data_IF_824694075496
#
_entry.id   IF_824694075496
#
_cell.length_a   1.000
_cell.length_b   1.000
_cell.length_c   1.000
_cell.angle_alpha   90.00
_cell.angle_beta   90.00
_cell.angle_gamma   90.00
#
_symmetry.space_group_name_H-M   'P 1'
#
loop_
_entity.id
_entity.type
_entity.pdbx_description
1 polymer ?
#
# COMPACT_ATOMS: atom_id res chain seq x y z
N UNK A 1 0.96 -17.07 -2.46
CA UNK A 1 2.09 -16.50 -3.06
C UNK A 1 1.43 -15.11 -2.86
N UNK A 2 2.64 -14.05 -2.30
CA UNK A 2 2.56 -12.88 -2.27
C UNK A 2 2.40 -12.26 -4.17
N UNK A 3 1.75 -11.48 -4.20
CA UNK A 3 1.95 -11.14 -5.72
C UNK A 3 3.40 -10.20 -6.27
N UNK A 4 3.66 -10.05 -7.00
CA UNK A 4 4.82 -9.55 -7.45
C UNK A 4 4.91 -8.07 -7.00
N UNK A 5 3.77 -7.33 -7.50
CA UNK A 5 3.86 -5.74 -7.10
C UNK A 5 3.20 -5.82 -5.34
N UNK A 6 2.27 -7.03 -4.82
CA UNK A 6 2.47 -7.11 -3.35
C UNK A 6 3.09 -6.33 -2.56
N UNK A 7 2.53 -5.54 -1.37
CA UNK A 7 3.69 -4.86 -0.32
C UNK A 7 4.80 -5.15 0.43
N UNK A 8 4.41 -6.81 0.88
CA UNK A 8 5.25 -7.53 1.31
C UNK A 8 6.01 -8.66 0.68
N UNK A 9 5.99 -8.17 -0.91
CA UNK A 9 6.92 -9.11 -1.45
C UNK A 9 8.40 -8.65 -1.66
N UNK A 10 9.32 -9.99 -1.22
CA UNK A 10 10.67 -9.52 -0.94
C UNK A 10 10.78 -9.09 0.68
N UNK A 11 9.85 -8.82 1.42
CA UNK A 11 9.87 -8.24 2.37
C UNK A 11 11.12 -9.49 3.58
N UNK A 12 11.90 -8.70 4.40
CA UNK A 12 12.57 -9.71 5.17
C UNK A 12 11.91 -9.71 6.42
N UNK A 13 11.79 -10.96 6.55
CA UNK A 13 10.78 -12.24 7.64
C UNK A 13 11.28 -12.51 9.13
N UNK A 14 10.99 -12.18 9.99
CA UNK A 14 11.31 -12.83 11.23
C UNK A 14 10.50 -14.40 11.67
N UNK A 15 11.22 -15.35 12.80
CA UNK A 15 10.72 -16.22 13.54
C UNK A 15 10.26 -15.69 14.19
N UNK A 16 9.01 -15.95 15.39
CA UNK A 16 7.81 -15.69 16.65
C UNK A 16 7.53 -16.76 17.31
N UNK A 17 7.68 -17.19 18.33
CA UNK A 17 6.87 -18.02 18.77
C UNK A 17 5.68 -17.57 19.74
N UNK A 18 4.19 -17.75 18.85
CA UNK A 18 3.43 -17.45 19.51
C UNK A 18 2.76 -18.62 20.69
N UNK A 19 2.28 -18.29 21.87
CA UNK A 19 1.43 -18.90 23.02
C UNK A 19 2.27 -19.94 23.37
N UNK A 20 3.92 -20.06 23.16
CA UNK A 20 4.66 -21.22 23.62
C UNK A 20 4.78 -22.40 22.58
N UNK A 21 3.25 -22.49 21.66
CA UNK A 21 3.50 -23.83 21.14
C UNK A 21 3.91 -24.09 19.92
N UNK A 22 4.02 -22.32 18.69
CA UNK A 22 3.81 -22.57 17.39
C UNK A 22 4.79 -21.54 17.34
N UNK A 23 6.34 -22.23 16.32
CA UNK A 23 6.77 -21.02 15.77
C UNK A 23 6.62 -20.49 14.79
N UNK A 24 5.93 -19.03 14.06
CA UNK A 24 5.20 -18.80 12.87
C UNK A 24 6.13 -17.74 12.72
N UNK A 25 6.28 -17.40 10.88
CA UNK A 25 7.13 -16.57 10.10
C UNK A 25 6.12 -15.15 10.29
N UNK A 26 6.76 -14.55 10.17
CA UNK A 26 6.21 -12.99 10.40
C UNK A 26 7.20 -11.89 9.30
N UNK A 27 6.29 -11.26 8.33
CA UNK A 27 7.24 -10.08 7.53
C UNK A 27 7.58 -9.22 9.14
N UNK A 28 8.80 -8.62 8.98
CA UNK A 28 9.30 -7.59 9.70
C UNK A 28 8.34 -5.87 9.37
N UNK A 29 8.12 -5.27 10.19
CA UNK A 29 7.34 -4.37 10.09
C UNK A 29 8.36 -3.18 9.21
N UNK A 30 7.85 -3.06 8.44
CA UNK A 30 8.15 -1.80 7.47
C UNK A 30 8.23 -0.01 8.33
N UNK A 31 9.19 0.34 8.32
CA UNK A 31 9.20 1.99 8.25
C UNK A 31 8.61 2.26 7.34
N UNK A 32 8.04 3.86 7.02
CA UNK A 32 7.02 3.97 6.01
C UNK A 32 8.10 5.24 5.55
N UNK A 33 8.99 4.96 4.25
CA UNK A 33 9.69 6.00 4.17
C UNK A 33 8.86 7.60 3.47
N UNK A 34 10.06 8.43 3.22
CA UNK A 34 9.10 9.97 2.73
C UNK A 34 8.91 9.34 1.09
N UNK A 35 7.82 9.48 0.40
CA UNK A 35 7.68 8.75 -0.40
C UNK A 35 7.66 10.07 -1.29
N UNK A 36 7.88 10.31 -2.39
CA UNK A 36 8.29 11.42 -3.49
C UNK A 36 6.60 11.52 -4.61
N UNK A 37 5.90 12.53 -5.02
CA UNK A 37 4.82 12.43 -5.05
C UNK A 37 5.07 13.23 -6.42
N UNK A 38 3.79 13.32 -7.25
CA UNK A 38 4.02 13.84 -8.90
C UNK A 38 2.72 13.78 -9.42
N UNK A 39 1.68 14.56 -8.90
CA UNK A 39 0.26 14.85 -9.61
C UNK A 39 -0.47 14.66 -8.30
N UNK A 40 -1.85 14.46 -8.33
CA UNK A 40 -2.89 13.91 -7.52
C UNK A 40 -3.69 13.07 -8.54
N UNK A 41 -4.74 12.59 -8.15
CA UNK A 41 -6.02 11.71 -8.64
C UNK A 41 -7.12 11.98 -7.63
N UNK A 42 -8.30 11.95 -8.05
CA UNK A 42 -9.97 11.59 -7.24
C UNK A 42 -10.02 10.49 -6.73
N UNK A 43 -10.97 9.96 -6.18
CA UNK A 43 -11.00 8.91 -5.99
C UNK A 43 -12.81 8.79 -6.50
N UNK A 44 -13.25 7.96 -7.08
CA UNK A 44 -14.32 7.74 -8.06
C UNK A 44 -15.52 7.25 -6.56
N UNK A 45 -16.45 7.55 -7.41
CA UNK A 45 -17.69 6.75 -6.14
C UNK A 45 -17.75 5.39 -6.64
N UNK A 46 -17.73 4.27 -5.09
CA UNK A 46 -17.54 3.06 -5.17
C UNK A 46 -16.12 2.53 -5.71
N UNK A 47 -14.84 3.48 -6.09
CA UNK A 47 -13.81 3.29 -5.99
C UNK A 47 -12.83 2.16 -5.10
N UNK A 48 -12.74 1.40 -4.74
CA UNK A 48 -11.60 0.98 -3.82
C UNK A 48 -10.04 1.60 -3.86
N UNK A 49 -9.29 1.48 -3.24
CA UNK A 49 -7.76 1.55 -3.15
C UNK A 49 -7.08 0.67 -4.37
N UNK A 50 -7.42 -0.64 -4.18
CA UNK A 50 -6.87 -1.20 -5.84
C UNK A 50 -7.55 -1.04 -6.59
N UNK A 51 -8.79 -0.91 -7.14
CA UNK A 51 -9.24 0.20 -7.94
C UNK A 51 -8.66 1.67 -8.88
N UNK A 52 -8.25 2.45 -7.77
CA UNK A 52 -7.39 3.65 -7.67
C UNK A 52 -5.68 3.05 -8.67
N UNK A 53 -5.25 2.24 -7.51
CA UNK A 53 -3.95 2.05 -7.94
C UNK A 53 -4.08 0.98 -9.65
N UNK A 54 -4.93 0.50 -10.01
CA UNK A 54 -4.88 -0.13 -11.35
C UNK A 54 -5.10 0.72 -12.82
N UNK A 55 -5.71 1.89 -12.26
CA UNK A 55 -5.90 3.16 -13.04
C UNK A 55 -4.64 3.59 -13.05
N UNK A 56 -4.07 4.33 -12.27
CA UNK A 56 -2.83 4.77 -11.93
C UNK A 56 -2.00 4.60 -12.17
N UNK A 57 -1.43 3.05 -11.46
CA UNK A 57 -0.44 2.60 -11.14
C UNK A 57 -0.22 1.35 -12.64
N UNK A 58 -1.25 1.03 -13.06
CA UNK A 58 -1.57 0.07 -13.93
C UNK A 58 -1.55 -1.46 -12.73
N UNK A 59 -1.58 -1.75 -11.60
CA UNK A 59 -1.43 -2.91 -11.10
C UNK A 59 -1.98 -2.38 -9.94
N UNK A 60 -3.52 -3.26 -9.20
CA UNK A 60 -4.54 -2.71 -8.14
C UNK A 60 -3.68 -3.59 -6.97
N UNK A 61 -2.26 -4.72 -6.94
CA UNK A 61 -1.68 -4.85 -5.75
C UNK A 61 -0.67 -3.78 -5.65
N UNK A 62 -0.51 -2.61 -6.51
CA UNK A 62 0.47 -1.57 -5.91
C UNK A 62 -0.31 -0.39 -5.15
N UNK A 63 -1.45 -0.81 -4.39
CA UNK A 63 -2.20 0.12 -3.69
C UNK A 63 -1.37 1.07 -2.75
N UNK A 64 -0.82 -0.13 -2.29
CA UNK A 64 0.03 0.49 -0.85
C UNK A 64 1.09 1.80 -0.84
N UNK A 65 1.30 2.02 -2.54
CA UNK A 65 1.82 3.01 -2.80
C UNK A 65 1.52 4.49 -2.75
N UNK A 66 0.14 4.13 -2.84
CA UNK A 66 -1.06 5.28 -2.95
C UNK A 66 -1.04 5.69 -0.93
N UNK A 67 -1.14 4.35 -0.49
CA UNK A 67 -0.98 5.36 0.96
C UNK A 67 0.41 5.84 1.53
N UNK A 68 1.75 4.92 1.05
CA UNK A 68 2.53 5.50 1.24
C UNK A 68 3.13 6.94 0.76
N UNK A 69 2.40 7.66 -0.17
CA UNK A 69 2.15 8.68 -0.90
C UNK A 69 1.57 9.55 0.07
N UNK A 70 0.33 9.30 0.95
CA UNK A 70 -0.70 9.96 1.70
C UNK A 70 -0.44 9.07 2.89
N UNK A 71 0.68 9.44 3.70
CA UNK A 71 0.98 9.10 5.06
C UNK A 71 -0.01 9.67 6.46
N UNK A 72 -0.86 10.67 5.75
CA UNK A 72 -1.44 11.18 6.42
C UNK A 72 -3.26 10.86 6.83
N UNK A 73 -3.68 10.33 5.66
CA UNK A 73 -4.72 9.57 5.02
C UNK A 73 -4.63 8.35 6.25
N UNK A 74 -5.92 8.01 6.86
CA UNK A 74 -5.86 6.81 6.88
C UNK A 74 -6.53 5.48 6.13
N UNK A 75 -6.68 4.22 6.66
CA UNK A 75 -6.36 3.30 5.30
C UNK A 75 -7.91 3.30 5.10
N UNK A 76 -8.99 3.38 6.11
CA UNK A 76 -10.28 3.54 5.48
C UNK A 76 -10.71 4.99 4.68
N UNK A 77 -9.83 5.89 5.00
CA UNK A 77 -10.28 6.78 4.45
C UNK A 77 -9.79 7.01 2.84
N UNK A 78 -8.87 6.21 2.41
CA UNK A 78 -8.38 6.23 1.42
C UNK A 78 -9.42 6.17 0.35
N UNK A 79 -10.44 5.18 0.18
CA UNK A 79 -11.46 5.33 -0.88
C UNK A 79 -12.99 6.14 -0.67
N UNK A 80 -12.62 7.24 0.43
CA UNK A 80 -13.78 8.20 0.63
C UNK A 80 -13.43 8.93 -1.30
N UNK A 81 -15.48 8.77 -1.28
CA UNK A 81 -15.79 9.42 -3.45
C UNK A 81 -14.95 10.77 -2.85
N UNK A 82 -14.47 11.54 -3.48
CA UNK A 82 -14.37 12.59 -3.80
C UNK A 82 -12.80 13.36 -3.17
N UNK A 83 -12.39 12.44 -2.69
CA UNK A 83 -11.27 12.50 -1.72
C UNK A 83 -9.57 13.03 -3.09
N UNK A 84 -8.95 13.08 -2.88
CA UNK A 84 -7.97 13.96 -3.68
C UNK A 84 -6.32 12.93 -2.73
N UNK A 85 -6.04 12.02 -3.59
CA UNK A 85 -4.70 11.30 -3.13
C UNK A 85 -3.87 12.03 -3.74
N UNK A 86 -1.81 11.93 -3.40
CA UNK A 86 -1.38 12.42 -4.09
C UNK A 86 -0.49 11.48 -4.60
N UNK A 87 -0.59 11.46 -5.79
CA UNK A 87 0.22 10.12 -6.63
C UNK A 87 1.74 9.43 -6.70
N UNK A 88 2.19 8.40 -5.91
CA UNK A 88 3.66 8.40 -6.25
C UNK A 88 4.37 8.46 -7.00
N UNK A 89 5.48 9.33 -7.10
CA UNK A 89 6.56 9.33 -8.58
C UNK A 89 6.85 8.42 -8.63
N UNK A 90 6.80 8.01 -10.20
CA UNK A 90 7.52 6.78 -10.78
C UNK A 90 8.80 6.70 -10.91
N UNK A 91 9.60 5.85 -10.09
CA UNK A 91 11.30 5.70 -10.73
C UNK A 91 11.01 5.74 -12.42
N UNK A 92 12.13 6.77 -12.87
CA UNK A 92 12.30 6.52 -14.27
C UNK A 92 13.48 5.23 -14.51
#
# INVERSE_FOLDING_TARGET
MSDPAGRYQGAPTYRRTVDGERAVQLAQPRLVPVTPTDGTTAVGAGERSDLVAARVLGDPYAWWRLADANPHVDVDGLDTPGRRLDLPRERP
#
